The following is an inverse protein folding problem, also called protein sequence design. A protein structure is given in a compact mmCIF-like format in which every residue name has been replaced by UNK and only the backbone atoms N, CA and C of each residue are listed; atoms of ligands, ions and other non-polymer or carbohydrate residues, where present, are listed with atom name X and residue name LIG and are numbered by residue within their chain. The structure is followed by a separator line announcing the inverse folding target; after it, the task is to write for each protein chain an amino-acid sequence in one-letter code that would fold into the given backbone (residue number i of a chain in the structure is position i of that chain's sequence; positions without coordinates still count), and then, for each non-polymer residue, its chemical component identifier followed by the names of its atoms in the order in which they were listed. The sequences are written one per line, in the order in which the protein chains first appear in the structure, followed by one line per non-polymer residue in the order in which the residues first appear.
data_IF_380549701925
#
_entry.id   IF_380549701925
#
_cell.length_a   1.000
_cell.length_b   1.000
_cell.length_c   1.000
_cell.angle_alpha   90.00
_cell.angle_beta   90.00
_cell.angle_gamma   90.00
#
_symmetry.space_group_name_H-M   'P 1'
#
loop_
_entity.id
_entity.type
_entity.pdbx_description
1 polymer ?
#
# COMPACT_ATOMS: atom_id res chain seq x y z
N UNK A 1 -3.16 13.43 -4.04
CA UNK A 1 -3.13 12.21 -2.79
C UNK A 1 -4.23 11.86 -2.84
N UNK A 2 -4.44 10.71 -2.43
CA UNK A 2 -5.23 10.04 -1.97
C UNK A 2 -5.55 9.25 -0.58
N UNK A 3 -6.52 9.81 0.44
CA UNK A 3 -6.93 9.45 1.87
C UNK A 3 -7.32 7.76 1.93
N UNK A 4 -6.88 7.39 2.85
CA UNK A 4 -7.02 6.05 3.18
C UNK A 4 -8.81 5.94 3.44
N UNK A 5 -9.62 4.77 2.53
CA UNK A 5 -10.94 4.62 2.91
C UNK A 5 -11.43 3.90 4.02
N UNK A 6 -9.77 3.61 5.29
CA UNK A 6 -10.64 3.03 6.55
C UNK A 6 -9.60 3.69 7.36
N UNK A 7 -9.73 3.77 8.84
CA UNK A 7 -9.71 3.94 9.90
C UNK A 7 -9.31 2.78 10.76
N UNK A 8 -7.51 2.24 11.27
CA UNK A 8 -7.41 1.18 12.12
C UNK A 8 -8.12 1.73 12.90
N UNK A 9 -8.99 0.39 14.06
CA UNK A 9 -9.90 0.71 14.86
C UNK A 9 -8.58 -0.67 15.80
N UNK A 10 -9.22 -0.19 17.56
CA UNK A 10 -8.51 -0.92 18.40
C UNK A 10 -6.89 -0.95 18.38
N UNK A 11 -6.19 0.34 17.72
CA UNK A 11 -4.78 0.26 17.91
C UNK A 11 -4.65 1.53 19.31
N UNK A 12 -3.90 1.56 19.93
CA UNK A 12 -3.50 2.66 20.49
C UNK A 12 -2.31 3.99 20.12
N UNK A 13 -2.30 3.46 18.91
CA UNK A 13 -1.47 4.72 17.91
C UNK A 13 -2.47 6.20 18.02
N UNK A 14 -1.22 6.98 17.70
CA UNK A 14 -2.45 8.55 17.75
C UNK A 14 -2.67 8.71 16.02
N UNK A 15 -2.09 8.62 15.38
CA UNK A 15 -2.21 8.36 13.58
C UNK A 15 -3.03 6.85 13.68
N UNK A 16 -4.03 6.51 12.93
CA UNK A 16 -5.20 5.87 12.30
C UNK A 16 -4.80 5.19 11.21
N UNK A 17 -4.03 5.38 10.31
CA UNK A 17 -3.26 4.98 8.87
C UNK A 17 -2.23 5.42 8.88
N UNK A 18 -1.65 4.72 7.67
CA UNK A 18 -0.45 4.65 7.34
C UNK A 18 -0.15 5.68 6.52
N UNK A 19 1.16 6.44 5.73
CA UNK A 19 1.48 6.79 4.59
C UNK A 19 2.11 6.33 3.42
N UNK A 20 1.94 5.94 2.41
CA UNK A 20 2.61 6.00 1.40
C UNK A 20 3.23 6.69 0.42
N UNK A 21 4.48 6.78 0.73
CA UNK A 21 5.09 8.27 -0.63
C UNK A 21 5.28 7.32 -1.79
N UNK A 22 4.92 7.85 -2.60
CA UNK A 22 5.49 7.92 -4.22
C UNK A 22 5.85 8.48 -4.86
N UNK A 23 6.78 8.06 -5.62
CA UNK A 23 7.69 8.93 -6.73
C UNK A 23 6.83 8.42 -8.30
N UNK A 24 5.71 7.65 -8.19
CA UNK A 24 4.42 7.99 -9.01
C UNK A 24 3.71 9.14 -9.13
N UNK A 25 3.44 9.69 -10.18
CA UNK A 25 3.60 11.32 -10.35
C UNK A 25 1.70 11.41 -10.49
N UNK A 26 1.02 10.27 -10.83
CA UNK A 26 -0.77 10.28 -11.11
C UNK A 26 -1.22 9.30 -10.14
N UNK A 27 -2.73 10.44 -9.87
CA UNK A 27 -3.26 8.89 -9.12
C UNK A 27 -3.82 7.89 -9.52
N UNK A 28 -3.87 8.01 -11.41
CA UNK A 28 -4.22 6.91 -12.21
C UNK A 28 -3.52 5.96 -12.36
N UNK A 29 -2.31 6.00 -11.86
CA UNK A 29 -1.31 5.14 -12.18
C UNK A 29 -1.66 4.10 -11.25
N UNK A 30 -2.31 4.30 -10.21
CA UNK A 30 -3.27 3.09 -9.17
C UNK A 30 -4.03 2.86 -9.61
N UNK A 31 -4.69 3.05 -10.83
CA UNK A 31 -5.99 2.82 -11.06
C UNK A 31 -5.84 1.36 -11.74
N UNK A 32 -4.75 1.09 -11.98
CA UNK A 32 -4.05 -0.75 -12.52
C UNK A 32 -5.15 -1.42 -10.96
N UNK A 33 -5.66 -2.76 -11.63
CA UNK A 33 -6.09 -3.55 -11.14
C UNK A 33 -4.79 -4.65 -10.15
N UNK A 34 -5.08 -4.67 -9.47
CA UNK A 34 -4.05 -5.31 -8.55
C UNK A 34 -4.35 -7.39 -8.75
N UNK A 35 -3.25 -8.33 -9.18
CA UNK A 35 -3.91 -9.23 -9.91
C UNK A 35 -3.72 -9.96 -8.87
N UNK A 36 -4.69 -10.75 -9.68
CA UNK A 36 -5.71 -11.70 -8.35
C UNK A 36 -6.85 -11.32 -7.96
N UNK A 37 -7.14 -10.07 -8.12
CA UNK A 37 -8.53 -9.15 -7.37
C UNK A 37 -9.35 -8.73 -8.63
N UNK A 38 -9.92 -7.97 -8.30
CA UNK A 38 -11.25 -7.12 -9.02
C UNK A 38 -10.85 -5.59 -8.44
N UNK A 39 -9.96 -5.43 -8.05
CA UNK A 39 -9.85 -4.19 -7.02
C UNK A 39 -8.57 -3.50 -7.70
N UNK A 40 -8.85 -1.84 -8.12
CA UNK A 40 -7.19 -0.98 -8.09
C UNK A 40 -6.32 -1.21 -6.87
N UNK A 41 -4.85 -1.23 -7.42
CA UNK A 41 -4.19 -0.78 -6.40
C UNK A 41 -3.91 -0.07 -5.14
N UNK A 42 -4.96 1.29 -5.74
CA UNK A 42 -5.20 1.91 -5.00
C UNK A 42 -6.52 1.43 -4.05
N UNK A 43 -7.12 1.24 -4.19
CA UNK A 43 -8.38 0.69 -3.75
C UNK A 43 -7.77 -0.64 -2.35
N UNK A 44 -7.04 -1.51 -2.78
CA UNK A 44 -6.75 -2.52 -2.09
C UNK A 44 -5.33 -1.98 -0.75
N UNK A 45 -4.87 -0.91 -0.97
CA UNK A 45 -3.62 -0.04 0.37
C UNK A 45 -4.76 0.59 0.93
N UNK A 46 -5.78 1.37 0.49
CA UNK A 46 -6.53 2.38 1.16
C UNK A 46 -7.44 1.49 2.23
N UNK A 47 -8.17 0.53 1.25
CA UNK A 47 -9.36 -0.24 2.02
C UNK A 47 -8.56 -1.56 3.14
N UNK A 48 -7.82 -2.10 2.41
CA UNK A 48 -7.37 -2.93 3.35
C UNK A 48 -5.97 -2.88 4.41
N UNK A 49 -5.41 -2.01 3.86
CA UNK A 49 -4.07 -1.51 4.71
C UNK A 49 -4.08 -0.52 5.28
N UNK A 50 -5.38 0.07 5.77
CA UNK A 50 -5.16 1.73 5.72
C UNK A 50 -4.32 2.57 5.59
N UNK A 51 -4.05 2.69 4.22
CA UNK A 51 -2.72 3.51 3.49
C UNK A 51 -3.22 4.79 2.60
N UNK A 52 -2.86 6.14 3.16
CA UNK A 52 -2.95 7.49 2.28
C UNK A 52 -1.92 7.14 1.30
N UNK A 53 -2.09 7.87 0.34
CA UNK A 53 -1.24 7.63 -0.90
C UNK A 53 -0.86 8.94 -1.23
N UNK A 54 0.78 9.49 -1.03
CA UNK A 54 0.67 10.80 -1.68
C UNK A 54 2.10 10.79 -2.77
N UNK A 55 1.47 10.92 -4.09
CA UNK A 55 2.24 11.17 -5.20
C UNK A 55 3.28 11.73 -5.51
N UNK A 56 4.15 12.14 -6.43
CA UNK A 56 4.93 12.83 -6.79
C UNK A 56 5.74 13.31 -5.42
N UNK A 57 7.34 12.35 -4.84
CA UNK A 57 7.76 12.50 -4.28
C UNK A 57 9.27 11.48 -4.58
N UNK A 58 10.41 12.52 -3.74
CA UNK A 58 11.41 12.01 -4.16
C UNK A 58 11.76 10.54 -4.49
N UNK A 59 11.01 9.73 -3.18
CA UNK A 59 11.31 8.02 -3.18
C UNK A 59 10.33 7.01 -2.61
N UNK A 60 9.87 6.32 -2.89
CA UNK A 60 8.96 5.42 -2.20
C UNK A 60 9.49 4.82 -0.91
N UNK A 61 8.59 5.48 -0.41
CA UNK A 61 8.51 5.14 1.46
C UNK A 61 7.41 4.49 1.91
N UNK A 62 7.15 4.06 3.06
CA UNK A 62 5.79 3.55 3.85
C UNK A 62 5.98 4.10 5.47
N UNK A 63 5.02 4.76 6.03
CA UNK A 63 5.26 5.61 7.19
C UNK A 63 4.74 5.21 7.71
N UNK A 64 4.46 3.85 8.73
CA UNK A 64 3.80 3.52 9.93
C UNK A 64 2.65 4.05 10.58
N UNK A 65 1.84 3.68 11.22
CA UNK A 65 1.29 4.17 12.39
C UNK A 65 1.93 5.06 13.32
N UNK A 66 3.12 4.03 14.01
CA UNK A 66 3.91 4.74 14.98
C UNK A 66 4.75 5.92 14.78
N UNK A 67 4.66 5.92 12.94
CA UNK A 67 5.47 6.85 12.25
C UNK A 67 7.14 6.53 11.88
N UNK A 68 7.76 5.25 12.41
CA UNK A 68 8.76 4.59 11.70
C UNK A 68 8.27 4.52 10.47
N UNK A 69 9.62 4.86 9.76
CA UNK A 69 9.55 4.90 7.69
C UNK A 69 10.32 3.97 7.48
N UNK A 70 9.89 3.15 6.14
CA UNK A 70 10.31 2.42 5.67
C UNK A 70 10.59 2.70 4.36
N UNK A 71 12.25 2.60 4.00
CA UNK A 71 12.26 2.81 2.31
C UNK A 71 12.14 1.89 1.02
N UNK A 72 11.32 1.86 0.45
CA UNK A 72 10.77 0.93 -0.48
C UNK A 72 11.79 0.77 -1.54
N UNK A 73 13.14 0.59 -1.48
CA UNK A 73 14.22 0.82 -2.54
C UNK A 73 14.00 -0.83 -3.39
N UNK A 74 13.38 -0.54 -4.13
CA UNK A 74 13.66 -1.18 -5.78
C UNK A 74 13.40 -0.17 -6.76
N UNK A 75 14.29 -0.29 -7.91
CA UNK A 75 14.58 0.48 -9.02
C UNK A 75 13.65 0.20 -9.83
N UNK A 76 12.24 1.14 -9.74
CA UNK A 76 11.52 0.89 -11.11
C UNK A 76 11.67 1.62 -12.19
N UNK A 77 12.93 1.91 -12.78
CA UNK A 77 13.65 3.33 -13.12
C UNK A 77 13.20 2.26 -15.23
N UNK A 78 13.14 0.71 -14.63
CA UNK A 78 13.26 0.35 -16.52
C UNK A 78 11.71 -0.75 -16.41
N UNK A 79 10.59 -0.44 -15.64
CA UNK A 79 9.29 -1.11 -15.71
C UNK A 79 8.37 -0.22 -16.52
N UNK A 80 7.36 -0.70 -17.07
CA UNK A 80 5.90 0.15 -17.34
C UNK A 80 5.49 0.46 -16.25
N UNK A 81 4.59 1.59 -16.46
CA UNK A 81 4.13 1.88 -14.80
C UNK A 81 3.47 1.36 -14.52
N UNK A 82 2.49 0.83 -14.95
CA UNK A 82 1.38 -0.02 -14.55
C UNK A 82 1.95 -1.32 -13.88
N UNK A 83 3.30 -1.58 -14.49
CA UNK A 83 4.36 -2.84 -13.52
C UNK A 83 4.70 -2.27 -12.14
N UNK A 84 4.87 -0.78 -12.43
CA UNK A 84 5.46 -0.05 -10.82
C UNK A 84 4.29 0.35 -9.91
N UNK A 85 3.27 0.31 -10.31
CA UNK A 85 2.13 0.62 -9.32
C UNK A 85 1.91 -0.99 -8.58
N UNK A 86 1.53 -1.95 -9.17
CA UNK A 86 1.16 -3.40 -8.53
C UNK A 86 2.66 -3.97 -7.97
N UNK A 87 4.01 -3.69 -8.70
CA UNK A 87 5.22 -3.69 -7.54
C UNK A 87 5.46 -3.18 -6.39
N UNK A 88 4.81 -1.71 -6.64
CA UNK A 88 4.80 -1.30 -5.41
C UNK A 88 3.94 -1.41 -4.14
N UNK A 89 2.69 -1.55 -4.99
CA UNK A 89 1.34 -2.43 -4.51
C UNK A 89 2.03 -3.81 -3.59
N UNK A 90 2.82 -4.60 -3.92
CA UNK A 90 3.48 -6.10 -3.60
C UNK A 90 4.00 -5.87 -2.42
N UNK A 91 4.93 -4.77 -2.55
CA UNK A 91 5.89 -4.58 -1.61
C UNK A 91 5.55 -4.06 -0.16
N UNK A 92 4.74 -2.86 -0.15
CA UNK A 92 3.73 -2.43 0.60
C UNK A 92 3.08 -3.53 1.51
N UNK A 93 2.25 -4.30 0.57
CA UNK A 93 1.63 -5.60 1.37
C UNK A 93 2.46 -6.46 2.43
N UNK A 94 3.74 -6.68 1.54
CA UNK A 94 4.70 -7.57 2.16
C UNK A 94 5.26 -6.85 3.51
N UNK A 95 5.63 -5.69 3.72
CA UNK A 95 6.01 -5.11 4.66
C UNK A 95 5.09 -4.82 5.60
N UNK A 96 4.28 -4.48 5.01
CA UNK A 96 2.47 -4.36 6.05
C UNK A 96 2.70 -5.40 6.90
N UNK A 97 2.49 -6.51 5.93
CA UNK A 97 2.19 -8.24 6.14
C UNK A 97 2.86 -8.81 7.42
N UNK A 98 4.31 -8.42 7.40
CA UNK A 98 5.50 -8.36 8.26
C UNK A 98 5.57 -7.55 9.84
N UNK A 99 4.16 -7.26 9.67
CA UNK A 99 3.88 -5.85 11.10
C UNK A 99 2.91 -6.70 11.74
N UNK A 100 3.20 -6.59 13.06
CA UNK A 100 2.26 -7.11 13.95
C UNK A 100 0.54 -6.96 14.12
N UNK A 101 0.71 -6.27 13.61
CA UNK A 101 -0.77 -5.48 13.40
C UNK A 101 -1.67 -5.72 11.71
N UNK A 102 -0.61 -5.53 11.19
CA UNK A 102 -0.49 -5.59 9.81
C UNK A 102 -0.65 -7.17 9.01
N UNK A 103 0.26 -8.14 10.05
CA UNK A 103 -0.23 -9.50 9.41
C UNK A 103 -2.17 -10.09 9.22
N UNK A 104 -2.95 -9.29 10.08
CA UNK A 104 -4.04 -9.19 10.21
C UNK A 104 -4.70 -8.96 9.19
N UNK A 105 -4.17 -7.51 8.37
CA UNK A 105 -4.84 -6.64 7.34
C UNK A 105 -4.87 -7.93 6.45
N UNK A 106 -2.96 -8.95 6.04
CA UNK A 106 -2.98 -9.39 4.95
C UNK A 106 -3.73 -10.72 5.11
N UNK A 107 -4.11 -10.93 6.09
CA UNK A 107 -4.89 -12.41 6.53
C UNK A 107 -6.43 -12.13 5.56
N UNK A 108 -6.85 -10.90 6.38
CA UNK A 108 -8.50 -10.86 5.99
C UNK A 108 -8.16 -10.07 4.29
N UNK A 109 -7.06 -9.50 3.51
CA UNK A 109 -7.15 -9.61 2.09
C UNK A 109 -7.31 -10.57 1.47
N UNK A 110 -6.15 -11.61 2.03
CA UNK A 110 -6.32 -12.82 1.07
C UNK A 110 -7.74 -13.57 1.25
N UNK A 111 -8.31 -13.91 2.54
CA UNK A 111 -9.44 -14.28 2.87
C UNK A 111 -10.26 -13.91 1.80
N UNK A 112 -10.38 -12.56 1.68
CA UNK A 112 -11.45 -11.78 0.57
C UNK A 112 -10.93 -12.06 -1.08
N UNK A 113 -9.37 -12.17 -1.12
CA UNK A 113 -8.93 -12.35 -2.50
C UNK A 113 -7.73 -13.59 -2.18
N UNK A 114 -8.21 -14.89 -2.27
CA UNK A 114 -7.21 -15.54 -2.15
C UNK A 114 -6.05 -15.99 -3.37
N UNK A 115 -6.21 -15.63 -4.54
CA UNK A 115 -5.91 -15.68 -5.62
C UNK A 115 -4.74 -14.40 -5.70
N UNK A 116 -5.16 -13.11 -5.04
CA UNK A 116 -4.02 -12.08 -4.72
C UNK A 116 -2.64 -12.54 -4.84
N UNK A 117 -1.62 -11.72 -5.36
CA UNK A 117 -0.11 -12.02 -5.44
C UNK A 117 0.14 -11.28 -4.17
N UNK A 118 0.96 -11.88 -3.23
CA UNK A 118 1.78 -11.38 -2.20
C UNK A 118 2.86 -11.68 -2.00
#
# INVERSE_FOLDING_TARGET
MLDALRKRKNVSFKKKTRILKTSLEFETDFDTIYPGTNKTCAYVLRYFFHTDIHFNKNLNELISMDGTSFVISKDARHLEIANQAVILTEEVIKLIGNMYFGYHELDVFLETFPKAKT
#
